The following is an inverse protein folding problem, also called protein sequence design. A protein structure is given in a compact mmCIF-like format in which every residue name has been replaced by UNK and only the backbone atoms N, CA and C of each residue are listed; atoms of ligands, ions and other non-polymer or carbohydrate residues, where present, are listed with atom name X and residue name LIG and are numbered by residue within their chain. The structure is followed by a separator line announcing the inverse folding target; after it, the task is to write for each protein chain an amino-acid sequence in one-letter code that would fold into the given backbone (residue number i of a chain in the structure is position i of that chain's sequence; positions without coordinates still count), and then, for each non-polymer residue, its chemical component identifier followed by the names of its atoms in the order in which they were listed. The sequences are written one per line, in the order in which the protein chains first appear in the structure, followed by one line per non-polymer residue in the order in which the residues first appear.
data_IF_132457914076
#
_entry.id   IF_132457914076
#
_cell.length_a   1.000
_cell.length_b   1.000
_cell.length_c   1.000
_cell.angle_alpha   90.00
_cell.angle_beta   90.00
_cell.angle_gamma   90.00
#
_symmetry.space_group_name_H-M   'P 1'
#
loop_
_entity.id
_entity.type
_entity.pdbx_description
1 polymer ?
#
# COMPACT_ATOMS: atom_id res chain seq x y z
N UNK A 1 30.08 -8.91 -11.51
CA UNK A 1 30.08 -9.16 -12.83
C UNK A 1 30.27 -7.88 -13.49
N UNK A 2 31.02 -7.44 -14.09
CA UNK A 2 30.92 -6.01 -15.08
C UNK A 2 29.76 -5.79 -15.85
N UNK A 3 29.24 -5.13 -15.78
CA UNK A 3 27.83 -4.62 -16.69
C UNK A 3 28.33 -3.37 -18.19
N UNK A 4 29.45 -3.47 -18.14
CA UNK A 4 29.59 -2.92 -19.35
C UNK A 4 29.31 -3.16 -20.73
N UNK A 5 28.00 -3.34 -21.11
CA UNK A 5 27.67 -3.08 -22.19
C UNK A 5 27.51 -1.77 -23.64
N UNK A 6 28.41 -1.79 -24.46
CA UNK A 6 28.31 -1.25 -25.34
C UNK A 6 27.36 -0.96 -25.83
N UNK A 7 26.64 -0.08 -25.76
CA UNK A 7 25.12 0.85 -26.48
C UNK A 7 24.81 0.20 -27.54
N UNK A 8 25.98 0.31 -28.68
CA UNK A 8 25.80 0.48 -30.34
C UNK A 8 25.10 -1.17 -30.06
N UNK A 9 26.06 -2.07 -29.81
CA UNK A 9 25.74 -3.89 -29.92
C UNK A 9 24.48 -4.20 -29.00
N UNK A 10 23.77 -3.06 -28.18
CA UNK A 10 22.22 -3.84 -27.60
C UNK A 10 21.65 -3.57 -28.33
N UNK A 11 21.65 -2.09 -29.05
CA UNK A 11 20.23 -1.57 -29.93
C UNK A 11 20.58 -2.21 -31.01
N UNK A 12 21.57 -3.52 -31.71
CA UNK A 12 21.32 -3.93 -33.13
C UNK A 12 20.94 -5.53 -32.49
N UNK A 13 21.47 -5.58 -31.17
CA UNK A 13 20.24 -7.11 -30.69
C UNK A 13 18.86 -7.11 -30.77
N UNK A 14 18.55 -5.79 -29.87
CA UNK A 14 17.33 -5.27 -30.38
C UNK A 14 16.34 -4.58 -31.43
N UNK A 15 17.28 -4.70 -32.61
CA UNK A 15 16.26 -4.66 -34.09
C UNK A 15 15.37 -5.33 -34.33
N UNK A 16 15.62 -6.78 -34.55
CA UNK A 16 14.65 -7.74 -34.39
C UNK A 16 13.40 -7.63 -33.56
N UNK A 17 12.95 -7.17 -32.09
CA UNK A 17 12.25 -6.99 -31.32
C UNK A 17 11.65 -6.03 -31.52
N UNK A 18 12.01 -4.30 -32.23
CA UNK A 18 11.58 -2.85 -32.32
C UNK A 18 10.86 -3.64 -33.71
N UNK A 19 11.09 -4.21 -34.71
CA UNK A 19 10.96 -4.67 -36.03
C UNK A 19 9.36 -5.46 -35.88
N UNK A 20 8.86 -5.47 -34.35
CA UNK A 20 7.90 -6.36 -34.08
C UNK A 20 7.03 -5.79 -34.77
N UNK A 21 5.38 -6.16 -35.76
CA UNK A 21 4.67 -5.29 -36.03
C UNK A 21 3.81 -5.53 -34.06
N UNK A 22 3.68 -4.15 -33.91
CA UNK A 22 2.81 -3.60 -32.78
C UNK A 22 1.17 -3.10 -33.61
N UNK A 23 0.11 -3.94 -33.00
CA UNK A 23 -1.06 -3.18 -33.00
C UNK A 23 -1.49 -2.58 -31.88
N UNK A 24 -2.02 -0.91 -31.61
CA UNK A 24 -2.24 -0.39 -30.45
C UNK A 24 -3.55 -0.71 -30.10
N UNK A 25 -3.55 -1.56 -29.31
CA UNK A 25 -4.74 -2.35 -28.52
C UNK A 25 -5.70 -1.00 -27.52
N UNK A 26 -6.65 -0.69 -28.01
CA UNK A 26 -7.85 0.39 -27.14
C UNK A 26 -8.25 -0.93 -26.06
N UNK A 27 -8.09 -0.46 -24.60
CA UNK A 27 -8.69 -1.15 -23.69
C UNK A 27 -9.79 -0.26 -22.98
N UNK A 28 -10.49 -0.24 -22.34
CA UNK A 28 -11.27 0.55 -22.13
C UNK A 28 -11.01 1.19 -20.47
N UNK A 29 -10.95 2.14 -19.93
CA UNK A 29 -10.85 2.69 -18.85
C UNK A 29 -11.21 2.27 -18.14
N UNK A 30 -10.07 2.03 -16.70
CA UNK A 30 -10.46 1.39 -15.58
C UNK A 30 -11.72 2.22 -14.96
N UNK A 31 -12.62 1.76 -13.97
CA UNK A 31 -13.38 2.44 -13.23
C UNK A 31 -12.89 3.50 -12.42
N UNK A 32 -13.39 4.66 -12.72
CA UNK A 32 -12.77 5.91 -12.07
C UNK A 32 -12.55 5.74 -9.92
N UNK A 33 -13.36 4.86 -9.59
CA UNK A 33 -13.30 4.75 -8.59
C UNK A 33 -13.02 3.25 -7.76
N UNK A 34 -11.96 2.73 -8.80
CA UNK A 34 -11.37 1.85 -8.20
C UNK A 34 -12.04 0.57 -7.46
N UNK A 35 -13.49 0.51 -7.59
CA UNK A 35 -14.17 -0.18 -6.38
C UNK A 35 -14.62 0.09 -4.96
N UNK A 36 -14.04 1.36 -4.24
CA UNK A 36 -14.10 1.70 -3.47
C UNK A 36 -15.66 1.25 -2.57
N UNK A 37 -15.47 0.80 -1.53
CA UNK A 37 -16.57 0.62 -0.81
C UNK A 37 -17.44 1.82 -0.27
N UNK A 38 -18.58 1.60 -0.15
CA UNK A 38 -19.87 2.13 0.98
C UNK A 38 -19.11 2.51 2.66
N UNK A 39 -18.21 2.61 2.70
CA UNK A 39 -17.86 2.87 4.12
C UNK A 39 -17.14 2.08 4.53
N UNK A 40 -16.69 1.49 6.05
CA UNK A 40 -15.61 0.07 6.16
C UNK A 40 -16.28 -1.18 6.15
N UNK A 41 -15.84 -2.16 5.21
CA UNK A 41 -16.39 -3.58 5.08
C UNK A 41 -15.40 -4.30 5.42
N UNK A 42 -15.61 -5.04 6.05
CA UNK A 42 -14.42 -6.42 6.59
C UNK A 42 -14.94 -8.08 5.96
N UNK A 43 -13.78 -8.14 5.79
CA UNK A 43 -13.92 -9.89 4.33
C UNK A 43 -12.91 -10.59 5.11
N UNK A 44 -14.23 -12.15 5.74
CA UNK A 44 -13.26 -13.19 6.46
C UNK A 44 -13.07 -14.03 5.24
N UNK A 45 -11.46 -14.92 5.26
CA UNK A 45 -11.75 -16.11 4.79
C UNK A 45 -10.80 -16.85 6.22
N UNK A 46 -11.71 -17.99 5.65
CA UNK A 46 -11.67 -18.86 6.86
C UNK A 46 -10.20 -19.82 6.74
N UNK A 47 -9.42 -20.04 7.24
CA UNK A 47 -8.05 -20.88 7.14
C UNK A 47 -8.32 -21.99 8.77
N UNK A 48 -9.13 -22.66 8.79
CA UNK A 48 -9.24 -23.84 9.92
C UNK A 48 -7.77 -23.88 10.26
N UNK A 49 -7.17 -23.71 11.55
CA UNK A 49 -6.13 -24.52 12.23
C UNK A 49 -5.32 -23.12 12.07
N UNK A 50 -4.90 -22.28 11.49
CA UNK A 50 -4.07 -21.06 11.59
C UNK A 50 -3.63 -20.45 12.79
N UNK A 51 -2.46 -20.64 13.40
CA UNK A 51 -1.81 -20.08 14.02
C UNK A 51 -1.30 -18.16 14.25
N UNK A 52 -1.66 -17.80 13.28
CA UNK A 52 -1.81 -16.39 13.16
C UNK A 52 -2.68 -16.20 11.78
N UNK A 53 -3.34 -14.70 12.21
CA UNK A 53 -4.23 -13.92 10.76
C UNK A 53 -3.95 -12.70 10.14
N UNK A 54 -3.65 -12.83 8.89
CA UNK A 54 -3.41 -12.21 8.22
C UNK A 54 -3.81 -11.32 7.55
N UNK A 55 -3.80 -9.98 7.63
CA UNK A 55 -4.33 -8.62 7.60
C UNK A 55 -3.74 -8.08 6.55
N UNK A 56 -4.79 -7.51 5.66
CA UNK A 56 -4.68 -6.67 4.38
C UNK A 56 -5.98 -5.52 4.31
N UNK A 57 -5.75 -4.19 4.88
CA UNK A 57 -6.36 -3.34 5.24
C UNK A 57 -6.16 -2.23 3.72
N UNK A 58 -7.18 -1.99 3.40
CA UNK A 58 -6.74 -1.04 2.58
C UNK A 58 -7.96 -0.25 1.62
N UNK A 59 -7.84 0.85 0.58
CA UNK A 59 -8.53 1.27 -0.33
C UNK A 59 -8.39 1.96 -1.75
N UNK A 60 -9.26 2.20 -2.67
CA UNK A 60 -8.06 2.83 -3.95
C UNK A 60 -7.90 3.88 -3.85
N UNK A 61 -6.50 4.09 -4.71
CA UNK A 61 -5.61 5.66 -4.04
C UNK A 61 -5.75 6.08 -5.72
N UNK A 62 -4.68 7.19 -5.73
CA UNK A 62 -4.67 7.95 -6.79
C UNK A 62 -3.43 6.74 -7.69
N UNK A 63 -3.75 7.06 -8.86
CA UNK A 63 -2.39 6.37 -9.70
C UNK A 63 -0.83 7.08 -9.61
N UNK A 64 0.04 6.49 -10.36
CA UNK A 64 1.63 6.76 -10.45
C UNK A 64 1.57 8.63 -10.91
N UNK A 65 2.15 9.33 -9.95
CA UNK A 65 2.55 10.15 -10.19
C UNK A 65 4.32 10.74 -9.86
N UNK A 66 5.64 10.61 -10.59
CA UNK A 66 6.53 10.78 -9.88
C UNK A 66 7.21 12.03 -9.15
N UNK A 67 5.75 13.38 -9.84
CA UNK A 67 6.75 14.57 -9.01
C UNK A 67 4.88 15.01 -7.94
N UNK A 68 4.44 14.80 -8.24
CA UNK A 68 3.40 15.28 -7.63
C UNK A 68 2.61 14.28 -6.20
N UNK A 69 0.99 14.35 -5.83
CA UNK A 69 0.15 14.22 -5.05
C UNK A 69 0.99 12.38 -4.75
N UNK A 70 1.24 11.83 -5.40
CA UNK A 70 1.81 10.23 -5.75
C UNK A 70 3.23 9.99 -4.75
N UNK A 71 3.81 10.93 -4.91
CA UNK A 71 5.32 10.66 -4.88
C UNK A 71 5.04 11.68 -3.32
N UNK A 72 4.27 12.27 -2.91
CA UNK A 72 4.31 13.03 -1.37
C UNK A 72 3.79 12.24 -0.65
N UNK A 73 2.65 11.35 -0.91
CA UNK A 73 1.94 10.19 -0.14
C UNK A 73 2.93 9.39 0.14
N UNK A 74 3.96 8.93 -0.57
CA UNK A 74 4.50 7.81 -0.71
C UNK A 74 6.02 8.42 0.68
N UNK A 75 6.18 9.74 0.44
CA UNK A 75 7.04 9.91 1.69
C UNK A 75 6.26 10.68 2.71
N UNK A 76 5.21 10.89 3.27
CA UNK A 76 4.13 11.12 4.19
C UNK A 76 3.97 9.39 4.54
N UNK A 77 3.68 8.65 3.65
CA UNK A 77 3.57 7.12 4.18
C UNK A 77 4.79 6.53 5.25
N UNK A 78 5.97 7.27 4.90
CA UNK A 78 7.52 6.81 5.88
C UNK A 78 7.49 6.80 7.01
N UNK A 79 6.55 7.78 7.94
CA UNK A 79 6.63 7.54 9.01
C UNK A 79 5.19 7.03 10.00
N UNK A 80 4.30 6.69 8.66
CA UNK A 80 2.87 5.60 9.44
C UNK A 80 3.35 4.42 9.35
N UNK A 81 4.07 3.91 8.24
CA UNK A 81 4.13 2.19 7.78
C UNK A 81 5.76 1.66 7.12
N UNK A 82 6.19 2.86 6.64
CA UNK A 82 7.28 2.88 5.30
C UNK A 82 8.17 2.14 6.04
N UNK A 83 8.49 2.23 8.13
CA UNK A 83 9.99 2.14 8.21
C UNK A 83 9.66 1.23 9.53
N UNK A 84 10.64 1.03 10.41
CA UNK A 84 10.84 -0.24 11.48
C UNK A 84 9.62 0.44 12.91
N UNK A 85 10.26 2.11 12.65
CA UNK A 85 10.21 2.63 13.70
C UNK A 85 9.19 3.46 13.84
N UNK A 86 8.07 3.54 12.53
CA UNK A 86 6.67 3.90 12.18
C UNK A 86 5.70 3.51 13.26
N UNK A 87 4.55 4.62 13.44
CA UNK A 87 3.21 4.57 14.10
C UNK A 87 2.57 3.37 14.12
N UNK A 88 2.47 2.59 13.09
CA UNK A 88 1.91 1.43 13.03
C UNK A 88 2.60 -0.05 13.84
N UNK A 89 4.19 0.48 13.67
CA UNK A 89 4.75 -0.75 14.13
C UNK A 89 5.44 0.02 15.72
N UNK A 90 5.42 0.38 16.20
CA UNK A 90 5.18 1.16 17.59
C UNK A 90 4.16 1.25 18.11
N UNK A 91 2.94 0.90 17.57
CA UNK A 91 1.27 0.47 18.26
C UNK A 91 0.93 -1.09 18.22
N UNK A 92 1.87 -1.24 17.37
CA UNK A 92 1.20 -3.35 17.11
C UNK A 92 2.23 -3.64 17.38
N UNK A 93 3.31 -3.66 17.23
CA UNK A 93 4.65 -4.44 17.41
C UNK A 93 5.15 -4.18 19.00
N UNK A 94 5.24 -2.97 18.56
CA UNK A 94 6.35 -2.54 20.40
C UNK A 94 5.13 -2.47 21.55
N UNK A 95 4.17 -1.62 21.53
CA UNK A 95 3.83 -1.53 22.66
C UNK A 95 2.42 -2.73 22.75
N UNK A 96 2.19 -3.37 22.10
CA UNK A 96 1.00 -4.61 21.89
C UNK A 96 1.70 -6.15 22.11
N UNK A 97 2.47 -6.09 21.42
CA UNK A 97 3.21 -7.64 20.97
C UNK A 97 2.63 -8.02 19.95
N UNK A 98 1.56 -7.77 19.11
CA UNK A 98 0.51 -8.24 18.14
C UNK A 98 0.92 -8.99 16.80
N UNK A 99 2.34 -8.27 16.62
CA UNK A 99 2.89 -8.59 15.29
C UNK A 99 4.27 -8.74 15.49
N UNK A 100 5.14 -9.47 14.41
CA UNK A 100 6.29 -9.01 14.24
C UNK A 100 6.69 -7.89 13.03
N UNK A 101 5.52 -7.68 12.44
CA UNK A 101 5.69 -6.16 11.74
C UNK A 101 4.70 -6.03 11.02
N UNK A 102 4.37 -4.48 10.85
CA UNK A 102 2.94 -4.06 9.82
C UNK A 102 3.72 -2.78 8.79
N UNK A 103 3.19 -2.89 7.73
CA UNK A 103 3.72 -2.30 6.59
C UNK A 103 2.52 -1.33 6.30
N UNK A 104 2.83 -0.54 5.78
CA UNK A 104 1.69 0.72 4.74
C UNK A 104 2.82 1.01 3.54
N UNK A 105 1.98 1.60 2.34
CA UNK A 105 2.11 2.19 1.48
C UNK A 105 1.07 2.42 0.42
N UNK A 106 1.50 3.35 -0.35
CA UNK A 106 0.66 3.88 -1.50
C UNK A 106 1.66 3.03 -2.76
N UNK A 107 1.17 2.35 -3.61
CA UNK A 107 0.96 1.83 -4.79
C UNK A 107 0.23 2.14 -5.96
N UNK A 108 0.81 2.53 -7.04
CA UNK A 108 0.43 3.44 -8.24
C UNK A 108 0.66 2.85 -9.56
N UNK A 109 0.02 2.73 -10.02
CA UNK A 109 0.10 2.16 -11.80
C UNK A 109 -0.61 3.34 -12.75
N UNK A 110 -0.55 3.01 -13.44
CA UNK A 110 -0.83 4.37 -14.57
C UNK A 110 -2.47 4.98 -15.08
N UNK A 111 -3.13 4.30 -14.26
CA UNK A 111 -4.63 4.25 -14.12
C UNK A 111 -4.98 4.41 -13.21
N UNK A 112 -4.89 3.62 -12.04
CA UNK A 112 -5.40 3.54 -10.85
C UNK A 112 -4.12 3.37 -9.45
N UNK A 113 -4.38 3.29 -8.60
CA UNK A 113 -3.08 3.10 -7.47
C UNK A 113 -4.28 2.60 -6.08
N UNK A 114 -3.03 2.32 -4.84
CA UNK A 114 -4.58 1.71 -4.11
C UNK A 114 -2.93 2.63 -2.98
N UNK A 115 -3.92 2.69 -1.23
CA UNK A 115 -3.16 2.27 -0.21
C UNK A 115 -3.26 1.25 0.23
N UNK A 116 -2.36 0.32 1.25
CA UNK A 116 -2.33 -0.85 1.63
C UNK A 116 -1.77 -0.73 2.99
N UNK A 117 -1.77 -1.55 4.19
CA UNK A 117 -1.25 -1.95 5.28
C UNK A 117 -1.95 -3.55 4.92
N UNK A 118 -0.63 -4.41 5.56
CA UNK A 118 -0.24 -5.48 5.66
C UNK A 118 0.24 -6.27 6.81
N UNK A 119 -0.09 -7.00 7.20
CA UNK A 119 0.63 -7.59 8.32
C UNK A 119 0.03 -8.81 8.85
N UNK A 120 0.56 -9.32 9.52
CA UNK A 120 0.61 -11.44 9.92
C UNK A 120 0.52 -11.03 11.50
N UNK A 121 -0.44 -10.91 12.28
CA UNK A 121 -0.90 -10.59 13.88
C UNK A 121 -1.53 -12.24 14.27
N UNK A 122 -0.85 -11.93 15.88
CA UNK A 122 -1.42 -13.30 16.58
C UNK A 122 -3.01 -13.64 16.69
N UNK A 123 -3.24 -14.99 16.31
CA UNK A 123 -4.54 -14.93 15.99
C UNK A 123 -5.61 -14.83 17.06
N UNK A 124 -4.88 -14.49 18.84
CA UNK A 124 -5.83 -14.37 19.94
C UNK A 124 -5.67 -13.17 19.72
N UNK A 125 -5.25 -11.47 19.06
CA UNK A 125 -5.01 -10.52 18.41
C UNK A 125 -5.66 -10.05 17.49
N UNK A 126 -6.79 -10.60 17.09
CA UNK A 126 -6.68 -10.26 15.49
C UNK A 126 -7.79 -9.15 15.16
N UNK A 127 -9.17 -8.96 15.97
CA UNK A 127 -9.56 -7.43 16.51
C UNK A 127 -8.98 -6.66 16.78
N UNK A 128 -7.95 -6.83 17.82
CA UNK A 128 -7.60 -5.59 18.11
C UNK A 128 -6.26 -5.31 18.08
N UNK A 129 -5.78 -5.70 16.65
CA UNK A 129 -4.73 -5.66 15.56
C UNK A 129 -5.47 -4.30 14.98
N UNK A 130 -6.56 -5.37 14.26
CA UNK A 130 -7.80 -4.64 13.39
C UNK A 130 -8.17 -2.81 14.33
N UNK A 131 -8.65 -3.24 15.16
CA UNK A 131 -9.51 -1.49 15.88
C UNK A 131 -8.04 -0.86 15.94
N UNK A 132 -6.68 -1.23 16.58
CA UNK A 132 -5.83 -0.42 16.76
C UNK A 132 -5.27 0.40 15.31
N UNK A 133 -5.10 -0.59 14.36
CA UNK A 133 -4.46 0.04 12.71
C UNK A 133 -5.93 1.10 12.32
N UNK A 134 -7.09 0.80 12.89
CA UNK A 134 -8.05 2.11 12.11
C UNK A 134 -7.97 3.11 13.05
N UNK A 135 -7.74 3.15 14.37
CA UNK A 135 -7.40 4.23 15.14
C UNK A 135 -5.63 4.83 14.80
N UNK A 136 -4.86 4.56 14.51
CA UNK A 136 -3.70 4.78 14.34
C UNK A 136 -3.93 5.86 12.49
N UNK A 137 -5.02 5.09 11.61
CA UNK A 137 -5.29 5.69 10.51
C UNK A 137 -5.57 6.70 10.26
N UNK A 138 -7.36 6.79 11.44
CA UNK A 138 -7.52 7.87 11.44
C UNK A 138 -7.09 8.60 12.41
N UNK A 139 -6.30 8.91 13.36
CA UNK A 139 -5.71 10.03 13.51
C UNK A 139 -4.71 10.58 12.78
N UNK A 140 -4.27 9.57 12.17
CA UNK A 140 -3.04 10.35 11.29
C UNK A 140 -3.46 10.65 10.11
N UNK A 141 -4.62 10.31 9.76
CA UNK A 141 -5.72 11.45 8.58
C UNK A 141 -5.95 12.79 9.26
N UNK A 142 -6.44 12.74 9.86
CA UNK A 142 -7.21 14.24 10.87
C UNK A 142 -6.43 15.32 11.61
N UNK A 143 -5.15 14.80 11.88
CA UNK A 143 -3.79 15.04 12.78
C UNK A 143 -2.39 15.06 12.05
N UNK A 144 -2.17 14.48 11.12
CA UNK A 144 -0.84 14.30 10.34
C UNK A 144 0.07 13.71 11.01
N UNK A 145 1.44 14.00 10.09
CA UNK A 145 2.65 14.05 10.85
C UNK A 145 3.10 15.01 11.93
N UNK A 146 3.95 14.71 12.66
CA UNK A 146 4.24 15.61 13.98
C UNK A 146 5.95 15.93 13.25
N UNK A 147 6.15 17.23 13.96
CA UNK A 147 7.71 17.73 13.66
C UNK A 147 8.77 16.86 13.26
N UNK A 148 8.79 15.73 14.48
CA UNK A 148 10.29 14.98 14.89
C UNK A 148 10.09 13.92 13.55
N UNK A 149 8.47 13.34 13.69
CA UNK A 149 8.41 12.43 12.49
C UNK A 149 8.66 13.12 11.14
N UNK A 150 8.75 14.28 10.70
CA UNK A 150 9.22 14.79 9.32
C UNK A 150 10.45 15.11 9.43
N UNK A 151 11.21 15.33 10.62
CA UNK A 151 12.53 15.36 10.79
C UNK A 151 13.41 14.04 10.75
N UNK A 152 12.91 12.79 10.89
CA UNK A 152 13.56 11.31 10.67
C UNK A 152 12.83 11.61 9.43
N UNK A 153 11.42 11.40 9.08
CA UNK A 153 11.74 11.18 7.48
C UNK A 153 12.94 11.93 6.74
N UNK A 154 13.17 13.21 6.71
CA UNK A 154 14.34 14.05 6.27
C UNK A 154 15.58 13.49 6.03
N UNK A 155 15.73 13.27 7.38
CA UNK A 155 16.84 12.38 7.65
C UNK A 155 17.39 10.83 7.24
N UNK A 156 15.94 10.28 7.01
CA UNK A 156 16.14 8.74 6.50
C UNK A 156 16.44 8.57 5.30
N UNK A 157 15.65 9.71 4.67
CA UNK A 157 15.42 9.69 2.90
C UNK A 157 16.74 9.78 2.76
N UNK A 158 17.16 11.21 3.08
CA UNK A 158 18.45 12.35 2.36
C UNK A 158 19.73 11.50 2.60
N UNK A 159 19.55 10.06 3.80
CA UNK A 159 21.04 9.34 3.55
C UNK A 159 20.66 8.48 2.56
N UNK A 160 19.61 7.94 2.16
CA UNK A 160 19.13 6.67 1.35
C UNK A 160 19.76 7.49 0.04
N UNK A 161 19.55 8.39 -0.33
CA UNK A 161 20.45 9.17 -1.43
C UNK A 161 21.15 9.03 -2.22
N UNK A 162 22.08 8.88 -1.08
CA UNK A 162 23.71 8.88 -1.40
C UNK A 162 24.18 7.81 -1.48
N UNK A 163 23.25 6.62 -1.86
CA UNK A 163 23.35 4.86 -2.02
C UNK A 163 22.71 4.64 -2.97
N UNK A 164 22.26 5.05 -3.59
CA UNK A 164 21.50 4.70 -5.14
C UNK A 164 21.91 4.65 -6.08
N UNK A 165 22.00 4.01 -7.48
CA UNK A 165 22.13 4.11 -8.64
C UNK A 165 23.32 2.92 -8.71
N UNK A 166 23.92 2.14 -7.85
CA UNK A 166 25.10 1.56 -8.13
C UNK A 166 25.10 0.50 -8.85
N UNK A 167 23.64 -0.13 -8.79
CA UNK A 167 23.50 -1.56 -9.77
C UNK A 167 22.69 -1.38 -11.46
N UNK A 168 23.21 -2.52 -11.67
CA UNK A 168 22.69 -2.78 -12.99
C UNK A 168 20.81 -2.82 -13.03
N UNK A 169 20.45 -3.33 -12.39
CA UNK A 169 18.90 -3.65 -12.10
C UNK A 169 18.91 -2.17 -11.62
N UNK A 170 18.80 -1.38 -10.76
CA UNK A 170 18.31 -0.08 -10.53
C UNK A 170 18.18 0.58 -11.27
N UNK A 171 19.25 0.47 -12.37
CA UNK A 171 19.19 1.11 -13.71
C UNK A 171 18.24 1.11 -14.90
N UNK A 172 17.91 -0.42 -14.75
CA UNK A 172 16.87 -0.60 -15.43
C UNK A 172 15.60 -0.51 -14.96
N UNK A 173 15.17 -0.34 -14.09
CA UNK A 173 13.83 0.10 -13.41
C UNK A 173 13.69 1.64 -13.52
N UNK A 174 14.76 2.15 -13.34
CA UNK A 174 14.39 3.89 -14.17
C UNK A 174 14.03 4.05 -15.35
N UNK A 175 14.58 3.26 -16.21
CA UNK A 175 14.40 3.44 -17.60
C UNK A 175 12.96 3.15 -17.90
N UNK A 176 12.39 1.76 -17.48
CA UNK A 176 11.31 1.40 -17.60
C UNK A 176 10.32 2.25 -17.02
N UNK A 177 10.53 3.13 -15.10
CA UNK A 177 9.60 3.55 -14.85
C UNK A 177 9.62 5.18 -15.90
N UNK A 178 10.59 5.53 -16.84
CA UNK A 178 10.84 6.85 -17.54
C UNK A 178 9.96 6.28 -18.91
N UNK A 179 10.13 5.17 -19.23
CA UNK A 179 9.43 4.73 -20.59
C UNK A 179 7.50 4.19 -20.32
N UNK A 180 7.40 3.67 -19.15
CA UNK A 180 6.01 3.66 -18.70
C UNK A 180 4.79 4.90 -18.35
N UNK A 181 5.43 5.89 -17.59
CA UNK A 181 5.10 6.76 -17.50
C UNK A 181 5.33 8.30 -17.92
N UNK A 182 6.07 8.17 -18.85
CA UNK A 182 6.74 9.37 -19.60
C UNK A 182 7.50 10.20 -19.03
N UNK A 183 7.76 10.07 -18.57
CA UNK A 183 8.52 10.65 -17.42
C UNK A 183 9.63 11.51 -17.79
N UNK A 184 10.20 12.62 -17.49
CA UNK A 184 11.69 13.80 -18.01
C UNK A 184 12.69 12.75 -17.24
N UNK A 185 13.60 12.78 -18.37
CA UNK A 185 15.14 11.46 -17.88
C UNK A 185 15.81 12.40 -16.45
N UNK A 186 15.36 13.50 -15.78
CA UNK A 186 16.00 14.23 -14.62
C UNK A 186 15.01 13.88 -13.72
N UNK A 187 13.69 12.96 -14.02
CA UNK A 187 12.72 13.34 -12.74
C UNK A 187 13.37 13.11 -11.07
N UNK A 188 14.28 12.03 -11.37
CA UNK A 188 14.94 11.70 -9.99
C UNK A 188 15.56 12.61 -9.50
N UNK A 189 16.29 13.42 -10.19
CA UNK A 189 16.76 14.79 -10.03
C UNK A 189 15.32 16.08 -9.21
N UNK A 190 14.80 16.06 -9.57
CA UNK A 190 13.53 16.56 -9.77
C UNK A 190 12.80 16.13 -8.43
N UNK A 191 12.54 14.64 -7.91
CA UNK A 191 12.36 13.62 -6.74
C UNK A 191 13.02 14.81 -5.62
N UNK A 192 14.55 14.48 -5.59
CA UNK A 192 15.49 14.64 -4.71
C UNK A 192 15.34 16.57 -4.05
N UNK A 193 15.03 16.92 -5.60
CA UNK A 193 15.30 18.78 -5.10
C UNK A 193 13.71 18.95 -4.30
N UNK A 194 12.19 18.07 -4.99
CA UNK A 194 11.21 18.32 -3.85
C UNK A 194 11.51 17.32 -2.36
N UNK A 195 11.96 16.21 -2.27
CA UNK A 195 12.71 16.17 -1.26
C UNK A 195 13.24 17.22 -0.22
N UNK A 196 14.28 17.96 -0.28
CA UNK A 196 14.69 19.01 -0.52
C UNK A 196 14.06 20.47 -0.06
N UNK A 197 12.90 20.86 -0.79
CA UNK A 197 12.07 21.52 -0.47
C UNK A 197 10.99 21.56 0.26
N UNK A 198 10.01 19.71 0.11
CA UNK A 198 8.47 20.40 0.84
C UNK A 198 8.92 20.08 2.28
N UNK A 199 7.25 20.63 3.12
CA UNK A 199 7.62 21.32 4.18
C UNK A 199 5.95 20.15 4.91
N UNK A 200 6.39 19.70 6.08
CA UNK A 200 5.38 18.97 6.79
C UNK A 200 3.79 19.23 6.18
N UNK A 201 3.46 20.73 6.52
CA UNK A 201 2.58 21.26 6.21
C UNK A 201 1.73 20.73 4.67
N UNK A 202 2.08 20.55 4.22
CA UNK A 202 2.23 19.93 2.25
C UNK A 202 1.81 18.65 2.48
N UNK A 203 2.57 17.81 3.10
CA UNK A 203 2.65 16.43 3.14
C UNK A 203 1.65 15.98 4.48
N UNK A 204 1.17 16.82 5.05
CA UNK A 204 -0.09 16.31 5.70
C UNK A 204 -1.77 16.96 5.40
N UNK A 205 -1.50 17.65 4.45
CA UNK A 205 -2.67 17.94 3.59
C UNK A 205 -2.57 17.24 2.32
N UNK A 206 -1.71 16.66 1.89
CA UNK A 206 -1.49 15.40 0.96
C UNK A 206 -2.65 14.09 1.96
N UNK A 207 -1.88 13.87 2.76
CA UNK A 207 -2.44 12.77 3.52
C UNK A 207 -3.94 12.61 4.29
N UNK A 208 -4.36 14.02 4.59
CA UNK A 208 -5.60 14.11 4.74
C UNK A 208 -6.50 14.20 3.22
N UNK A 209 -6.37 14.04 2.32
CA UNK A 209 -6.93 13.71 1.62
C UNK A 209 -6.96 12.40 0.68
N UNK A 210 -5.60 11.87 0.36
CA UNK A 210 -5.33 11.06 -0.01
C UNK A 210 -5.63 9.46 1.09
N UNK A 211 -4.99 9.54 2.27
CA UNK A 211 -5.60 8.66 2.94
C UNK A 211 -7.03 8.51 3.63
N UNK A 212 -7.89 7.82 3.85
CA UNK A 212 -9.44 7.55 3.65
C UNK A 212 -10.09 6.36 4.45
N UNK A 213 -9.68 6.37 6.08
CA UNK A 213 -10.00 5.60 6.61
C UNK A 213 -11.57 4.97 6.90
N UNK A 214 -12.56 6.01 6.73
CA UNK A 214 -13.82 5.57 6.33
C UNK A 214 -14.26 4.78 5.44
N UNK A 215 -13.28 4.09 4.20
CA UNK A 215 -13.83 3.93 3.01
C UNK A 215 -12.74 2.63 2.71
N UNK A 216 -12.55 1.81 3.69
CA UNK A 216 -11.55 1.21 3.74
C UNK A 216 -12.17 -0.78 3.77
N UNK A 217 -11.43 -1.42 2.85
CA UNK A 217 -11.90 -3.30 2.65
C UNK A 217 -10.84 -3.25 3.76
N UNK A 218 -11.01 -4.23 3.95
CA UNK A 218 -10.40 -5.50 5.32
C UNK A 218 -10.78 -6.45 5.30
N UNK A 219 -9.58 -7.01 4.92
CA UNK A 219 -9.45 -8.69 4.77
C UNK A 219 -8.59 -9.13 5.60
N UNK A 220 -9.31 -10.08 6.21
CA UNK A 220 -8.77 -11.05 7.54
C UNK A 220 -8.62 -12.43 7.20
N UNK A 221 -8.01 -13.61 7.22
CA UNK A 221 -7.54 -14.49 6.61
C UNK A 221 -7.16 -15.69 8.09
N UNK A 222 -7.83 -16.26 8.34
CA UNK A 222 -7.23 -16.70 9.82
C UNK A 222 -8.46 -17.76 9.99
N UNK A 223 -8.45 -18.20 11.01
CA UNK A 223 -8.75 -19.78 11.99
C UNK A 223 -10.20 -18.57 12.41
N UNK A 224 -11.33 -19.04 11.23
CA UNK A 224 -12.55 -18.27 11.62
C UNK A 224 -13.27 -18.89 12.97
N UNK A 225 -13.24 -19.45 13.60
CA UNK A 225 -13.80 -20.07 14.31
C UNK A 225 -13.09 -19.40 15.54
N UNK A 226 -11.80 -19.26 15.61
CA UNK A 226 -11.46 -18.63 17.00
C UNK A 226 -11.72 -16.83 16.69
N UNK A 227 -11.64 -16.66 15.29
CA UNK A 227 -11.31 -15.09 15.47
C UNK A 227 -12.87 -14.24 15.12
N UNK A 228 -13.86 -14.52 14.67
CA UNK A 228 -15.04 -14.13 13.63
C UNK A 228 -16.01 -13.42 15.45
N UNK A 229 -15.48 -13.66 16.89
CA UNK A 229 -16.60 -13.57 17.93
C UNK A 229 -15.89 -12.06 18.04
N UNK A 230 -14.72 -11.54 17.77
CA UNK A 230 -14.05 -10.58 18.44
C UNK A 230 -14.24 -9.43 17.18
N UNK A 231 -14.11 -10.22 15.74
CA UNK A 231 -14.45 -9.04 14.82
C UNK A 231 -15.72 -8.72 14.63
N UNK A 232 -16.86 -9.65 14.80
CA UNK A 232 -18.22 -8.86 14.90
C UNK A 232 -18.43 -7.85 15.78
N UNK A 233 -17.65 -8.09 17.02
CA UNK A 233 -17.79 -7.02 18.40
C UNK A 233 -17.11 -5.72 17.53
N UNK A 234 -16.48 -5.59 16.53
CA UNK A 234 -16.33 -4.19 16.61
C UNK A 234 -17.30 -3.38 15.67
N UNK A 235 -18.37 -4.19 15.09
CA UNK A 235 -19.48 -3.62 14.52
C UNK A 235 -18.90 -3.07 12.99
N UNK A 236 -18.35 -3.57 12.27
CA UNK A 236 -18.24 -3.55 11.20
C UNK A 236 -18.91 -4.89 10.37
N UNK A 237 -19.78 -4.29 8.99
CA UNK A 237 -20.46 -5.00 8.53
C UNK A 237 -19.60 -6.58 8.03
N UNK A 238 -19.64 -7.70 7.86
CA UNK A 238 -18.29 -8.93 7.74
C UNK A 238 -19.24 -9.78 6.64
N UNK A 239 -18.58 -9.93 5.62
CA UNK A 239 -18.80 -10.92 4.45
C UNK A 239 -17.68 -12.09 4.49
N UNK A 240 -18.49 -12.91 4.49
CA UNK A 240 -17.30 -14.05 3.96
C UNK A 240 -17.00 -14.50 2.87
N UNK A 241 -15.93 -14.41 2.40
CA UNK A 241 -15.01 -14.68 1.19
C UNK A 241 -14.49 -16.45 1.48
N UNK A 242 -14.46 -17.11 0.16
CA UNK A 242 -13.63 -17.90 -0.40
C UNK A 242 -12.71 -17.91 -0.29
N UNK A 243 -11.68 -19.28 -0.83
CA UNK A 243 -10.16 -18.86 -1.07
C UNK A 243 -10.02 -18.38 -2.07
N UNK A 244 -10.90 -18.34 -3.07
CA UNK A 244 -10.41 -17.26 -4.24
C UNK A 244 -11.25 -16.10 -4.20
N UNK A 245 -11.87 -16.12 -2.99
CA UNK A 245 -12.08 -14.54 -3.32
C UNK A 245 -13.56 -13.82 -3.19
N UNK A 246 -14.21 -15.07 -3.81
CA UNK A 246 -15.69 -14.68 -3.68
C UNK A 246 -16.42 -14.71 -2.91
N UNK A 247 -17.29 -14.03 -2.52
CA UNK A 247 -18.58 -14.17 -1.46
C UNK A 247 -19.29 -15.32 -1.47
N UNK A 248 -19.50 -15.95 -0.32
CA UNK A 248 -20.22 -17.64 -0.16
C UNK A 248 -21.18 -17.10 0.11
N UNK A 249 -22.37 -17.81 -0.74
CA UNK A 249 -23.93 -17.77 -0.27
C UNK A 249 -23.85 -17.95 1.25
N UNK A 250 -24.69 -16.55 2.25
CA UNK A 250 -24.90 -16.55 3.21
C UNK A 250 -25.78 -18.12 3.42
N UNK A 251 -25.84 -19.01 4.63
CA UNK A 251 -27.14 -20.01 4.72
C UNK A 251 -27.61 -18.24 5.27
N UNK A 252 -28.82 -18.27 4.42
CA UNK A 252 -29.66 -17.75 4.98
C UNK A 252 -30.33 -18.87 6.30
N UNK A 253 -30.31 -17.98 7.45
CA UNK A 253 -31.29 -18.50 8.66
C UNK A 253 -32.79 -18.76 8.82
N UNK A 254 -32.73 -19.95 8.00
CA UNK A 254 -33.95 -20.43 7.89
C UNK A 254 -33.63 -21.11 9.06
N UNK A 255 -34.88 -19.84 10.22
CA UNK A 255 -35.61 -20.94 11.28
C UNK A 255 -36.23 -21.37 11.21
N UNK A 256 -36.06 -22.60 11.75
CA UNK A 256 -37.13 -23.88 12.17
C UNK A 256 -38.57 -23.04 12.56
N UNK A 257 -39.83 -23.14 12.12
CA UNK A 257 -41.03 -23.77 12.89
C UNK A 257 -42.24 -23.86 11.79
N UNK A 258 -43.08 -24.07 12.49
CA UNK A 258 -43.22 -25.29 12.77
C UNK A 258 -44.03 -26.96 11.92
#
# INVERSE_FOLDING_TARGET
MSTDLQADALLAELQDLAALPVEAGERPPLAADGGTPSGRQLYLVDKAGAAQSSLRIGHPAIPYDALGDFYQAGLANFPLGGVFNSRLNLKLREARGYTYGVRSAFTGGPELGSFGVSSEVNRDATAAAVSETLQVLEAYAAEGMSEPEFDFLRNAIGQRDALRYETPFNKLELLTDILQYDLPLDYRNRQNQLLRTVDRESLNAVIARQLRPDTLSIVVVGDLASIRPGLEALGLPIRLLDEDGFERPGKADSEDSP
#
